data_IF_392546519458
#
_entry.id   IF_392546519458
#
_cell.length_a   1.000
_cell.length_b   1.000
_cell.length_c   1.000
_cell.angle_alpha   90.00
_cell.angle_beta   90.00
_cell.angle_gamma   90.00
#
_symmetry.space_group_name_H-M   'P 1'
#
loop_
_entity.id
_entity.type
_entity.pdbx_description
1 polymer ?
#
# COMPACT_ATOMS: atom_id res chain seq x y z
N UNK A 1 -16.78 14.81 23.37
CA UNK A 1 -16.21 13.13 23.59
C UNK A 1 -17.63 11.91 23.46
N UNK A 2 -18.72 12.38 23.80
CA UNK A 2 -19.63 11.09 23.71
C UNK A 2 -19.91 10.45 21.78
N UNK A 3 -19.90 11.49 21.71
CA UNK A 3 -20.34 11.77 19.67
C UNK A 3 -19.11 10.12 19.40
N UNK A 4 -17.99 10.85 19.02
CA UNK A 4 -16.78 9.45 18.78
C UNK A 4 -16.67 9.09 19.15
N UNK A 5 -16.57 8.57 20.49
CA UNK A 5 -16.80 7.23 21.46
C UNK A 5 -17.95 6.10 21.13
N UNK A 6 -19.26 6.76 21.14
CA UNK A 6 -20.49 5.86 20.61
C UNK A 6 -20.27 5.78 19.28
N UNK A 7 -20.19 6.08 18.49
CA UNK A 7 -20.42 5.96 16.85
C UNK A 7 -18.96 5.32 16.17
N UNK A 8 -17.72 5.69 16.84
CA UNK A 8 -16.94 5.48 16.34
C UNK A 8 -16.19 4.09 16.90
N UNK A 9 -15.86 4.32 18.17
CA UNK A 9 -15.33 3.13 18.90
C UNK A 9 -16.13 2.07 19.44
N UNK A 10 -17.56 2.18 19.05
CA UNK A 10 -19.06 1.00 19.32
C UNK A 10 -19.19 1.17 20.95
N UNK A 11 -19.00 2.03 21.41
CA UNK A 11 -18.86 2.35 23.27
C UNK A 11 -17.94 1.62 23.66
N UNK A 12 -18.72 1.39 25.12
CA UNK A 12 -17.19 0.76 26.19
C UNK A 12 -16.95 -0.40 25.74
N UNK A 13 -17.77 -1.47 25.25
CA UNK A 13 -17.57 -2.57 24.52
C UNK A 13 -16.25 -2.52 23.66
N UNK A 14 -16.70 -1.78 22.59
CA UNK A 14 -15.61 -1.39 21.59
C UNK A 14 -14.54 -0.63 21.99
N UNK A 15 -14.27 0.09 22.76
CA UNK A 15 -13.42 0.77 23.72
C UNK A 15 -12.05 -0.08 23.96
N UNK A 16 -13.23 -1.32 25.03
CA UNK A 16 -12.20 -2.10 25.43
C UNK A 16 -11.34 -3.20 24.25
N UNK A 17 -12.02 -3.64 23.55
CA UNK A 17 -11.60 -4.59 22.49
C UNK A 17 -10.80 -3.82 21.81
N UNK A 18 -10.59 -2.41 20.96
CA UNK A 18 -9.84 -1.96 20.53
C UNK A 18 -7.88 -1.85 22.02
N UNK A 19 -8.36 -1.78 23.08
CA UNK A 19 -7.60 -1.61 23.86
C UNK A 19 -6.45 -3.28 24.00
N UNK A 20 -7.46 -4.41 24.23
CA UNK A 20 -7.33 -5.65 24.11
C UNK A 20 -5.98 -5.66 23.09
N UNK A 21 -6.47 -5.51 21.61
CA UNK A 21 -6.02 -5.74 20.32
C UNK A 21 -4.51 -4.60 20.57
N UNK A 22 -4.68 -3.47 20.70
CA UNK A 22 -3.21 -2.82 20.95
C UNK A 22 -2.51 -3.53 21.79
N UNK A 23 -3.00 -4.11 22.97
CA UNK A 23 -2.04 -5.04 24.20
C UNK A 23 -1.51 -5.82 23.35
N UNK A 24 -2.47 -6.70 22.79
CA UNK A 24 -2.06 -7.86 22.30
C UNK A 24 -0.91 -7.57 21.13
N UNK A 25 -1.17 -6.55 20.24
CA UNK A 25 0.00 -6.14 18.91
C UNK A 25 0.88 -5.93 19.56
N UNK A 26 0.84 -4.67 20.45
CA UNK A 26 2.19 -3.77 20.74
C UNK A 26 3.29 -3.81 22.23
N UNK A 27 1.95 -5.10 22.68
CA UNK A 27 3.47 -5.77 24.05
C UNK A 27 3.19 -7.31 24.06
N UNK A 28 2.09 -7.99 23.72
CA UNK A 28 2.53 -9.58 24.24
C UNK A 28 3.48 -9.92 22.71
N UNK A 29 2.68 -9.53 21.20
CA UNK A 29 3.47 -10.01 20.69
C UNK A 29 5.15 -9.89 20.45
N UNK A 30 5.93 -8.86 20.92
CA UNK A 30 7.07 -8.02 21.20
C UNK A 30 7.65 -9.12 22.32
N UNK A 31 7.27 -9.06 22.98
CA UNK A 31 7.51 -9.74 24.40
C UNK A 31 7.97 -11.54 23.93
N UNK A 32 6.36 -11.72 23.21
CA UNK A 32 6.67 -13.34 23.67
C UNK A 32 6.72 -14.54 22.39
N UNK A 33 6.99 -13.28 20.96
CA UNK A 33 7.56 -14.22 19.70
C UNK A 33 8.91 -13.40 19.39
N UNK A 34 9.94 -14.60 18.38
CA UNK A 34 11.04 -14.31 18.13
C UNK A 34 11.03 -13.07 17.19
N UNK A 35 12.16 -12.79 16.74
CA UNK A 35 11.83 -11.56 15.97
C UNK A 35 11.85 -12.30 14.29
N UNK A 36 12.06 -13.46 14.09
CA UNK A 36 10.91 -13.70 12.76
C UNK A 36 9.88 -14.16 13.07
N UNK A 37 9.18 -15.09 13.80
CA UNK A 37 7.65 -14.76 13.89
C UNK A 37 7.04 -13.29 13.99
N UNK A 38 7.44 -12.76 14.76
CA UNK A 38 7.33 -11.01 15.02
C UNK A 38 7.17 -10.21 13.55
N UNK A 39 8.26 -10.57 12.61
CA UNK A 39 8.18 -9.97 11.24
C UNK A 39 7.13 -10.72 10.17
N UNK A 40 6.76 -12.54 10.47
CA UNK A 40 6.14 -12.57 9.49
C UNK A 40 4.52 -11.89 10.37
N UNK A 41 4.15 -12.18 11.81
CA UNK A 41 2.94 -11.29 11.95
C UNK A 41 2.66 -10.11 11.18
N UNK A 42 3.73 -8.86 11.31
CA UNK A 42 3.64 -7.53 10.84
C UNK A 42 3.14 -7.67 9.75
N UNK A 43 3.54 -8.46 8.71
CA UNK A 43 3.46 -9.04 7.15
C UNK A 43 1.90 -9.12 7.24
N UNK A 44 1.29 -10.45 7.81
CA UNK A 44 0.07 -11.05 7.49
C UNK A 44 -0.75 -9.84 8.15
N UNK A 45 -0.47 -9.43 9.27
CA UNK A 45 -1.23 -8.59 9.76
C UNK A 45 -1.73 -7.26 8.46
N UNK A 46 -0.50 -7.12 8.04
CA UNK A 46 -0.29 -5.57 6.84
C UNK A 46 -1.55 -6.05 5.36
N UNK A 47 -1.38 -7.78 4.93
CA UNK A 47 -2.43 -8.43 4.26
C UNK A 47 -3.82 -8.22 4.63
N UNK A 48 -4.27 -8.50 5.82
CA UNK A 48 -5.19 -8.88 6.69
C UNK A 48 -6.14 -7.14 5.75
N UNK A 49 -5.61 -6.26 5.84
CA UNK A 49 -5.87 -4.98 5.16
C UNK A 49 -6.87 -4.81 4.04
N UNK A 50 -5.93 -5.39 3.08
CA UNK A 50 -7.13 -5.54 1.69
C UNK A 50 -7.65 -6.88 1.62
N UNK A 51 -7.92 -7.58 2.51
CA UNK A 51 -8.41 -8.99 2.56
C UNK A 51 -9.87 -8.44 3.34
N UNK A 52 -9.96 -8.14 4.43
CA UNK A 52 -11.30 -6.67 5.14
C UNK A 52 -12.01 -5.88 4.05
N UNK A 53 -10.90 -5.16 2.97
CA UNK A 53 -11.63 -4.05 1.78
C UNK A 53 -12.32 -5.17 1.30
N UNK A 54 -12.18 -5.87 0.91
CA UNK A 54 -12.35 -7.08 -0.03
C UNK A 54 -13.54 -7.23 0.38
N UNK A 55 -13.83 -8.48 1.68
CA UNK A 55 -14.86 -8.28 2.48
C UNK A 55 -16.12 -7.35 3.02
N UNK A 56 -15.74 -6.04 3.02
CA UNK A 56 -16.26 -4.87 3.47
C UNK A 56 -17.34 -4.36 1.51
N UNK A 57 -16.54 -4.41 0.81
CA UNK A 57 -16.89 -4.61 -0.63
C UNK A 57 -17.60 -5.35 -1.12
N UNK A 58 -17.81 -6.74 -0.95
CA UNK A 58 -18.34 -7.99 -1.40
C UNK A 58 -19.47 -8.03 -0.49
N UNK A 59 -19.16 -8.36 0.61
CA UNK A 59 -20.17 -8.54 1.78
C UNK A 59 -20.91 -7.44 2.18
N UNK A 60 -20.46 -6.49 2.50
CA UNK A 60 -21.35 -5.22 2.81
C UNK A 60 -22.27 -4.51 1.67
N UNK A 61 -21.25 -4.20 0.85
CA UNK A 61 -21.90 -3.53 -0.66
C UNK A 61 -22.09 -4.09 -1.48
N UNK A 62 -21.80 -5.65 -1.41
CA UNK A 62 -23.13 -6.81 -2.97
C UNK A 62 -22.29 -6.49 -3.66
N UNK A 63 -20.61 -5.87 -4.12
CA UNK A 63 -20.76 -5.84 -5.10
C UNK A 63 -18.99 -6.83 -5.58
N UNK A 64 -18.63 -7.49 -6.62
CA UNK A 64 -17.55 -7.82 -6.08
C UNK A 64 -16.28 -7.53 -6.87
N UNK A 65 -15.05 -7.29 -6.10
CA UNK A 65 -14.23 -6.64 -6.88
C UNK A 65 -12.61 -7.31 -6.68
N UNK A 66 -12.47 -7.95 -7.97
CA UNK A 66 -11.31 -8.77 -8.44
C UNK A 66 -9.79 -7.73 -8.27
N UNK A 67 -10.02 -6.71 -8.58
CA UNK A 67 -8.87 -5.30 -8.89
C UNK A 67 -8.05 -4.85 -7.35
N UNK A 68 -9.13 -5.31 -5.64
CA UNK A 68 -9.12 -4.70 -4.84
C UNK A 68 -7.25 -4.50 -4.23
N UNK A 69 -6.61 -5.24 -4.47
CA UNK A 69 -5.09 -5.72 -4.42
C UNK A 69 -4.35 -4.26 -4.63
N UNK A 70 -4.48 -4.03 -5.89
CA UNK A 70 -4.40 -2.68 -6.36
C UNK A 70 -4.00 -1.48 -5.85
N UNK A 71 -4.97 -0.96 -4.96
CA UNK A 71 -5.10 0.14 -3.93
C UNK A 71 -4.14 0.02 -2.99
N UNK A 72 -4.14 -1.31 -1.94
CA UNK A 72 -3.18 -1.61 -1.77
C UNK A 72 -1.73 -1.37 -2.21
N UNK A 73 -1.63 -1.96 -3.43
CA UNK A 73 -0.25 -1.84 -3.87
C UNK A 73 0.11 -0.43 -3.87
N UNK A 74 -0.34 0.27 -4.37
CA UNK A 74 0.08 1.55 -4.73
C UNK A 74 0.50 2.19 -2.99
N UNK A 75 -0.34 2.12 -2.33
CA UNK A 75 -0.10 3.09 -1.01
C UNK A 75 1.42 1.72 -0.79
N UNK A 76 1.58 0.88 -0.86
CA UNK A 76 2.84 0.38 -0.29
C UNK A 76 3.77 0.42 -1.42
N UNK A 77 4.02 1.01 -2.40
CA UNK A 77 4.70 1.19 -3.42
C UNK A 77 5.04 2.82 -3.16
N UNK A 78 4.34 3.69 -2.22
CA UNK A 78 4.93 4.85 -2.68
C UNK A 78 5.48 5.00 -1.20
N UNK A 79 4.87 4.40 -0.05
CA UNK A 79 5.74 4.10 1.18
C UNK A 79 7.44 3.29 0.87
N UNK A 80 7.33 2.44 0.17
CA UNK A 80 8.80 1.76 -0.42
C UNK A 80 9.61 2.70 -1.34
N UNK A 81 8.74 3.46 -1.84
CA UNK A 81 9.66 4.98 -2.71
C UNK A 81 10.07 5.58 -1.47
N UNK A 82 9.63 5.75 -0.42
CA UNK A 82 10.24 6.85 0.49
C UNK A 82 11.63 5.54 1.66
N UNK A 83 11.07 4.70 1.64
CA UNK A 83 12.12 3.74 2.06
C UNK A 83 13.59 3.60 1.81
N UNK A 84 13.04 3.57 0.39
CA UNK A 84 14.23 2.91 -0.07
C UNK A 84 15.35 4.07 -0.64
N UNK A 85 14.76 5.24 -1.08
CA UNK A 85 15.37 6.73 -1.16
C UNK A 85 16.15 6.93 0.46
N UNK A 86 15.59 6.61 1.78
CA UNK A 86 16.39 7.01 2.58
C UNK A 86 16.99 5.57 2.66
N UNK A 87 16.94 4.35 2.39
CA UNK A 87 17.98 3.28 2.35
C UNK A 87 19.13 3.89 1.21
N UNK A 88 19.07 4.37 -0.06
CA UNK A 88 20.18 4.88 -0.96
C UNK A 88 20.86 5.76 -0.83
N UNK A 89 21.30 6.12 0.84
CA UNK A 89 22.09 7.40 0.74
C UNK A 89 23.47 7.14 -0.41
N UNK A 90 24.38 8.40 -0.59
CA UNK A 90 25.00 8.42 -1.23
C UNK A 90 26.24 7.42 -0.58
N UNK A 91 26.33 7.64 1.06
CA UNK A 91 27.02 6.43 1.44
C UNK A 91 26.96 5.09 1.33
N UNK A 92 25.62 4.78 1.77
CA UNK A 92 25.27 3.27 1.46
C UNK A 92 25.10 2.75 -0.07
N UNK A 93 25.16 4.03 -1.04
CA UNK A 93 25.59 3.37 -2.31
C UNK A 93 26.64 3.39 -3.09
N UNK A 94 27.88 3.61 -2.36
CA UNK A 94 29.33 4.44 -2.45
C UNK A 94 29.63 2.81 -3.75
N UNK A 95 29.27 1.84 -3.67
CA UNK A 95 29.79 0.53 -4.71
C UNK A 95 28.75 0.65 -5.97
N UNK A 96 27.79 1.57 -5.59
CA UNK A 96 27.25 1.58 -7.34
C UNK A 96 27.86 2.37 -8.84
N UNK A 97 27.30 2.13 -9.38
CA UNK A 97 27.98 3.02 -10.22
C UNK A 97 27.60 4.97 -10.73
N UNK A 98 26.11 4.96 -9.63
CA UNK A 98 25.47 6.22 -9.76
C UNK A 98 25.24 5.76 -8.50
N UNK A 99 25.88 6.72 -7.34
CA UNK A 99 25.30 7.09 -5.94
C UNK A 99 24.45 7.94 -5.30
N UNK A 100 23.30 7.37 -4.54
CA UNK A 100 22.12 8.53 -4.58
C UNK A 100 20.75 8.27 -4.73
N UNK A 101 20.51 6.62 -5.64
CA UNK A 101 19.85 6.62 -6.40
C UNK A 101 19.49 4.61 -5.93
N UNK A 102 18.36 4.60 -6.33
CA UNK A 102 17.87 3.06 -5.83
C UNK A 102 18.62 2.27 -6.82
N UNK A 103 19.22 1.13 -6.49
CA UNK A 103 20.25 0.01 -7.01
C UNK A 103 19.54 -0.45 -8.11
N UNK A 104 18.12 -0.93 -8.70
CA UNK A 104 17.64 -1.60 -9.64
C UNK A 104 17.19 -0.20 -10.44
N UNK A 105 17.63 0.96 -10.39
CA UNK A 105 17.93 1.86 -11.37
C UNK A 105 18.66 2.10 -11.82
N UNK A 106 19.78 2.16 -11.34
CA UNK A 106 21.74 1.93 -11.51
C UNK A 106 21.69 0.04 -12.49
N UNK A 107 21.31 -0.44 -11.86
CA UNK A 107 21.35 -2.17 -13.22
C UNK A 107 20.58 -1.52 -14.48
N UNK A 108 19.65 -0.74 -14.28
CA UNK A 108 18.83 -0.19 -15.41
C UNK A 108 19.43 1.35 -16.17
N UNK A 109 20.77 1.39 -16.04
CA UNK A 109 21.38 2.37 -16.28
C UNK A 109 20.74 4.05 -16.19
N UNK A 110 19.84 4.17 -15.48
CA UNK A 110 19.12 5.28 -15.07
C UNK A 110 20.37 6.20 -14.33
N UNK A 111 20.58 7.58 -14.41
CA UNK A 111 21.60 8.54 -14.48
C UNK A 111 21.34 9.40 -12.82
N UNK A 112 20.24 9.43 -13.31
CA UNK A 112 19.31 10.90 -12.54
C UNK A 112 18.11 10.03 -11.51
N UNK A 113 17.83 10.63 -10.41
CA UNK A 113 16.28 9.99 -10.17
C UNK A 113 15.29 11.31 -10.70
N UNK A 114 14.46 10.13 -11.71
CA UNK A 114 13.66 11.12 -11.89
C UNK A 114 12.76 11.89 -11.44
N UNK A 115 12.09 12.86 -11.56
CA UNK A 115 11.07 13.93 -11.14
C UNK A 115 10.20 13.68 -9.97
N UNK A 116 9.09 12.44 -10.48
CA UNK A 116 8.30 11.91 -9.96
C UNK A 116 8.32 10.99 -8.26
N UNK A 117 10.09 10.94 -8.30
CA UNK A 117 10.40 10.39 -7.11
C UNK A 117 10.98 11.40 -6.11
N UNK A 118 11.72 12.41 -6.52
CA UNK A 118 11.79 13.40 -6.04
C UNK A 118 10.98 13.34 -4.33
N UNK A 119 9.80 13.79 -4.64
CA UNK A 119 8.86 14.20 -3.53
C UNK A 119 8.67 13.38 -2.66
N UNK A 120 8.90 11.82 -2.98
CA UNK A 120 9.03 10.83 -1.50
C UNK A 120 10.23 10.72 -0.64
N UNK A 121 11.39 12.11 -1.18
CA UNK A 121 12.06 12.35 0.16
C UNK A 121 11.65 12.97 1.61
N UNK A 122 10.16 13.16 1.19
CA UNK A 122 9.91 13.89 2.33
C UNK A 122 8.27 12.81 2.67
N UNK A 123 8.56 12.53 4.64
CA UNK A 123 7.81 11.46 4.76
C UNK A 123 6.11 11.96 5.13
N UNK A 124 6.43 13.27 5.60
CA UNK A 124 5.19 14.07 4.92
C UNK A 124 4.46 13.88 3.84
N UNK A 125 5.07 14.34 3.02
CA UNK A 125 4.82 14.21 1.84
C UNK A 125 4.16 12.27 1.83
N UNK A 126 5.07 11.49 1.46
CA UNK A 126 4.84 9.85 1.76
C UNK A 126 3.24 9.61 2.39
N UNK A 127 2.94 10.04 3.52
CA UNK A 127 2.09 9.94 4.31
C UNK A 127 1.00 10.83 4.22
N UNK A 128 0.96 11.78 2.94
CA UNK A 128 -0.54 12.13 2.19
C UNK A 128 -0.44 11.80 1.38
N UNK A 129 0.68 11.23 0.22
CA UNK A 129 0.43 10.44 -0.97
C UNK A 129 -0.27 9.06 -1.04
N UNK A 130 0.22 7.81 0.14
CA UNK A 130 -0.36 6.76 0.43
C UNK A 130 -1.64 6.65 0.40
N UNK A 131 -2.25 7.96 1.12
CA UNK A 131 -3.56 7.72 1.65
C UNK A 131 -4.66 8.64 0.12
N UNK A 132 -3.64 9.58 -0.39
CA UNK A 132 -4.51 10.61 -0.98
C UNK A 132 -4.68 9.53 -2.57
N UNK A 133 -3.39 9.18 -3.13
CA UNK A 133 -3.25 8.55 -4.15
C UNK A 133 -4.19 7.23 -4.57
N UNK A 134 -4.46 6.33 -3.84
CA UNK A 134 -5.20 5.28 -3.96
C UNK A 134 -6.50 6.07 -3.92
N UNK A 135 -7.01 6.34 -2.90
CA UNK A 135 -8.67 6.88 -2.79
C UNK A 135 -8.81 8.13 -3.84
N UNK A 136 -7.83 8.51 -4.59
CA UNK A 136 -7.83 9.48 -5.86
C UNK A 136 -8.21 8.86 -7.26
N UNK A 137 -7.41 8.21 -7.29
CA UNK A 137 -7.65 6.53 -8.30
C UNK A 137 -8.99 6.13 -8.27
N UNK A 138 -9.00 5.60 -6.76
CA UNK A 138 -10.50 4.80 -7.04
C UNK A 138 -11.95 5.54 -7.07
N UNK A 139 -11.90 6.76 -6.57
CA UNK A 139 -12.78 8.13 -7.05
C UNK A 139 -13.05 7.77 -8.27
N UNK A 140 -11.85 8.16 -9.40
CA UNK A 140 -12.01 8.22 -10.84
C UNK A 140 -12.77 7.48 -10.99
N UNK A 141 -12.13 5.73 -11.11
CA UNK A 141 -13.01 4.64 -11.64
C UNK A 141 -13.75 4.59 -10.76
N UNK A 142 -14.07 4.63 -9.65
CA UNK A 142 -15.46 4.54 -8.93
C UNK A 142 -16.55 5.77 -9.33
N UNK A 143 -16.54 6.86 -9.67
CA UNK A 143 -17.50 7.51 -10.07
C UNK A 143 -17.72 7.34 -11.69
N UNK A 144 -16.43 6.83 -12.50
CA UNK A 144 -16.91 6.63 -14.05
C UNK A 144 -17.62 5.11 -13.98
N UNK A 145 -17.75 4.07 -12.93
CA UNK A 145 -18.77 2.82 -12.98
C UNK A 145 -19.59 2.98 -12.46
N UNK A 146 -19.89 3.76 -11.46
CA UNK A 146 -21.50 4.12 -10.73
C UNK A 146 -22.16 5.33 -11.80
N UNK A 147 -21.93 6.22 -12.11
CA UNK A 147 -21.89 6.93 -13.14
C UNK A 147 -23.08 6.35 -14.15
N UNK A 148 -22.33 5.52 -14.83
CA UNK A 148 -22.60 3.83 -15.89
C UNK A 148 -23.56 3.26 -15.53
N UNK A 149 -23.71 3.30 -13.84
CA UNK A 149 -24.31 2.16 -13.41
C UNK A 149 -24.23 0.46 -13.65
N UNK A 150 -22.79 1.07 -13.52
CA UNK A 150 -21.98 -0.72 -13.85
C UNK A 150 -22.32 -1.61 -12.47
N UNK A 151 -22.81 -2.59 -12.69
CA UNK A 151 -23.03 -3.59 -11.53
C UNK A 151 -22.15 -5.33 -11.93
N UNK A 152 -22.85 -6.20 -10.88
CA UNK A 152 -22.59 -7.70 -10.98
C UNK A 152 -21.29 -7.88 -11.43
N UNK A 153 -21.24 -8.55 -13.19
CA UNK A 153 -19.87 -9.52 -13.52
C UNK A 153 -19.47 -7.97 -14.05
N UNK A 154 -19.43 -7.23 -14.79
CA UNK A 154 -18.67 -6.15 -15.41
C UNK A 154 -18.10 -5.85 -14.75
N UNK A 155 -18.28 -5.13 -12.78
CA UNK A 155 -17.94 -4.47 -11.89
C UNK A 155 -16.58 -5.40 -11.83
N UNK A 156 -16.30 -6.82 -11.64
CA UNK A 156 -15.32 -7.78 -11.63
C UNK A 156 -14.89 -7.60 -12.50
N UNK A 157 -14.82 -7.90 -13.83
CA UNK A 157 -14.32 -7.75 -15.22
C UNK A 157 -13.27 -6.40 -15.46
N UNK A 158 -14.30 -5.64 -15.18
CA UNK A 158 -13.19 -3.49 -15.37
C UNK A 158 -12.46 -4.05 -14.03
N UNK A 159 -12.56 -4.27 -12.97
CA UNK A 159 -11.48 -4.16 -12.00
C UNK A 159 -10.62 -4.74 -12.11
N UNK A 160 -10.60 -6.22 -12.46
CA UNK A 160 -9.64 -7.16 -13.02
C UNK A 160 -8.49 -6.70 -14.17
N UNK A 161 -9.67 -6.24 -15.23
CA UNK A 161 -8.85 -5.34 -16.54
C UNK A 161 -7.55 -4.30 -15.68
N UNK A 162 -8.36 -3.19 -15.26
CA UNK A 162 -7.53 -1.92 -14.43
C UNK A 162 -6.71 -2.96 -13.68
N UNK A 163 -6.22 -3.97 -12.78
CA UNK A 163 -5.30 -5.04 -11.97
C UNK A 163 -4.13 -5.11 -13.32
N UNK A 164 -4.71 -5.58 -14.51
CA UNK A 164 -3.83 -6.36 -15.36
C UNK A 164 -3.18 -5.42 -15.86
N UNK A 165 -3.72 -4.34 -16.21
CA UNK A 165 -3.04 -3.22 -16.82
C UNK A 165 -1.92 -2.62 -15.69
N UNK A 166 -2.16 -2.38 -14.78
CA UNK A 166 -1.30 -1.70 -13.73
C UNK A 166 -0.07 -2.65 -13.67
N UNK A 167 -0.34 -4.42 -13.79
CA UNK A 167 0.64 -5.30 -13.30
C UNK A 167 1.36 -5.10 -14.33
N UNK A 168 1.46 -4.81 -15.86
CA UNK A 168 1.82 -4.73 -17.15
C UNK A 168 2.26 -3.37 -17.02
N UNK A 169 1.88 -2.67 -16.65
CA UNK A 169 2.64 -1.13 -16.66
C UNK A 169 4.07 -1.06 -15.70
N UNK A 170 3.78 -1.41 -14.34
CA UNK A 170 4.89 -1.77 -13.10
C UNK A 170 5.69 -2.55 -13.83
N UNK A 171 5.70 -3.60 -14.66
CA UNK A 171 6.12 -4.78 -15.02
C UNK A 171 7.15 -4.54 -16.02
N UNK A 172 6.71 -3.28 -17.04
CA UNK A 172 7.17 -3.34 -17.89
C UNK A 172 7.95 -1.98 -17.97
N UNK A 173 7.96 -1.40 -16.39
CA UNK A 173 8.81 -0.34 -16.36
C UNK A 173 9.79 -0.53 -15.15
N UNK A 174 10.48 -1.87 -15.41
CA UNK A 174 11.80 -2.44 -14.62
C UNK A 174 12.56 -1.26 -13.81
N UNK A 175 13.36 -0.30 -14.82
CA UNK A 175 14.27 0.90 -14.28
C UNK A 175 13.42 2.14 -13.33
N UNK A 176 12.16 2.04 -13.62
CA UNK A 176 11.78 3.19 -12.18
C UNK A 176 10.77 2.34 -11.29
N UNK A 177 10.59 1.12 -11.48
CA UNK A 177 9.90 0.58 -10.34
C UNK A 177 10.08 -0.54 -10.13
N UNK A 178 11.13 -1.08 -10.21
CA UNK A 178 11.61 -2.48 -9.54
C UNK A 178 11.13 -3.95 -10.70
N UNK A 179 9.69 -3.52 -11.83
CA UNK A 179 9.42 -4.04 -12.20
C UNK A 179 8.96 -5.27 -11.34
N UNK A 180 9.08 -6.58 -11.70
CA UNK A 180 8.65 -7.94 -11.66
C UNK A 180 9.17 -8.10 -9.65
N UNK A 181 10.41 -7.39 -9.27
CA UNK A 181 10.82 -8.04 -8.20
C UNK A 181 10.71 -6.79 -7.15
N UNK A 182 9.77 -5.82 -7.60
CA UNK A 182 9.36 -4.83 -6.87
C UNK A 182 10.29 -3.91 -6.05
N UNK A 183 10.08 -3.11 -5.32
CA UNK A 183 11.08 -2.49 -4.40
C UNK A 183 10.76 -3.07 -2.86
N UNK A 184 12.21 -4.56 -3.04
CA UNK A 184 11.77 -5.38 -1.72
C UNK A 184 13.51 -5.40 -1.24
N UNK A 185 14.52 -4.76 -1.98
CA UNK A 185 15.88 -5.09 -1.22
C UNK A 185 16.21 -3.33 -0.87
#
# INVERSE_FOLDING_TARGET
>A
MSFIYNKLMGGKQGFVGFILLALLVLVIFPLCLDLFRLNLVGKYLTYAFPAVSLVLLWGYGGILSLGQGIFFGLGGYGMAMFLKLEASSAANTAIQSTPGIPDFMDWNQITQLPWFWEPFNSFAFTIVAILVLPAAFAYVIGAAMFKRRVGGVYFAIITQVIAVILTVLIVGQQGFTGGINGITD
#
